data_IF_676134295347
#
_entry.id   IF_676134295347
#
_cell.length_a   1.000
_cell.length_b   1.000
_cell.length_c   1.000
_cell.angle_alpha   90.00
_cell.angle_beta   90.00
_cell.angle_gamma   90.00
#
_symmetry.space_group_name_H-M   'P 1'
#
loop_
_entity.id
_entity.type
_entity.pdbx_description
1 polymer ?
#
# COMPACT_ATOMS: atom_id res chain seq x y z
N UNK A 1 0.78 1.23 -17.11
CA UNK A 1 0.24 1.87 -15.91
C UNK A 1 0.98 0.84 -14.81
N UNK A 2 1.41 1.51 -14.03
CA UNK A 2 2.37 1.06 -13.29
C UNK A 2 1.46 0.55 -11.66
N UNK A 3 0.97 -0.49 -11.24
CA UNK A 3 -0.08 -0.31 -10.40
C UNK A 3 0.61 0.30 -8.83
N UNK A 4 0.12 1.22 -8.10
CA UNK A 4 -0.18 1.47 -6.98
C UNK A 4 -0.37 0.21 -6.23
N UNK A 5 0.57 -0.16 -5.33
CA UNK A 5 0.74 -1.36 -4.19
C UNK A 5 -0.15 -0.27 -2.83
N UNK A 6 -1.17 -0.67 -2.56
CA UNK A 6 -1.76 -0.81 -1.79
C UNK A 6 -2.34 -1.76 -0.61
N UNK A 7 -1.04 -1.84 0.58
CA UNK A 7 -0.82 -2.28 1.62
C UNK A 7 -1.87 -1.91 3.14
N UNK A 8 -2.95 -2.33 3.60
CA UNK A 8 -3.68 -2.13 4.16
C UNK A 8 -3.99 -2.70 4.90
N UNK A 9 -4.22 -2.30 6.44
CA UNK A 9 -4.71 -3.10 7.60
C UNK A 9 -5.11 -1.77 8.83
N UNK A 10 -6.43 -2.04 8.78
CA UNK A 10 -7.05 -1.41 9.77
C UNK A 10 -8.70 -1.34 9.73
N UNK A 11 -9.84 -0.68 10.81
CA UNK A 11 -11.11 -0.56 10.95
C UNK A 11 -12.13 -0.10 9.54
N UNK A 12 -13.14 -0.49 9.41
CA UNK A 12 -13.38 -0.01 7.92
C UNK A 12 -13.47 1.43 8.18
N UNK A 13 -13.50 2.64 8.92
CA UNK A 13 -13.13 3.46 8.54
C UNK A 13 -12.03 4.16 7.87
N UNK A 14 -10.88 3.53 8.54
CA UNK A 14 -9.84 3.54 7.74
C UNK A 14 -9.65 3.41 6.87
N UNK A 15 -9.73 1.86 6.66
CA UNK A 15 -9.41 1.15 5.32
C UNK A 15 -9.88 2.00 4.13
N UNK A 16 -11.49 2.71 4.47
CA UNK A 16 -11.89 3.51 3.60
C UNK A 16 -11.32 4.67 3.31
N UNK A 17 -10.69 5.30 4.18
CA UNK A 17 -9.99 6.52 4.18
C UNK A 17 -8.86 6.55 3.31
N UNK A 18 -7.97 5.15 3.66
CA UNK A 18 -7.03 4.60 2.37
C UNK A 18 -7.11 4.61 0.90
N UNK A 19 -8.45 4.07 0.75
CA UNK A 19 -8.73 4.07 -0.70
C UNK A 19 -8.82 5.09 -1.34
N UNK A 20 -9.85 5.86 -0.75
CA UNK A 20 -9.96 6.95 -1.02
C UNK A 20 -9.04 8.45 -1.23
N UNK A 21 -7.93 8.18 -0.31
CA UNK A 21 -6.65 8.70 -0.15
C UNK A 21 -5.98 8.33 -1.77
N UNK A 22 -5.59 7.12 -1.47
CA UNK A 22 -4.54 6.90 -2.77
C UNK A 22 -5.47 6.68 -4.34
N UNK A 23 -6.99 6.79 -4.30
CA UNK A 23 -7.40 7.21 -5.72
C UNK A 23 -7.10 8.64 -6.00
N UNK A 24 -7.40 9.62 -4.91
CA UNK A 24 -7.45 11.15 -5.27
C UNK A 24 -5.84 11.15 -5.95
N UNK A 25 -5.01 10.71 -4.89
CA UNK A 25 -3.25 10.77 -5.44
C UNK A 25 -3.58 9.91 -7.02
N UNK A 26 -4.28 8.94 -7.43
CA UNK A 26 -3.67 8.11 -8.57
C UNK A 26 -4.19 9.37 -9.61
N UNK A 27 -5.11 10.15 -9.37
CA UNK A 27 -5.95 10.75 -10.05
C UNK A 27 -4.49 12.30 -10.10
N UNK A 28 -4.17 12.29 -9.55
CA UNK A 28 -3.52 13.57 -9.47
C UNK A 28 -2.25 13.57 -10.00
N UNK A 29 -1.15 12.38 -9.38
CA UNK A 29 0.09 12.33 -10.08
C UNK A 29 0.27 11.48 -10.84
N UNK A 30 -0.48 10.19 -11.40
CA UNK A 30 -0.47 9.43 -12.66
C UNK A 30 0.53 8.48 -11.89
N UNK A 31 1.64 8.22 -13.25
CA UNK A 31 2.55 7.68 -13.37
C UNK A 31 3.49 7.92 -12.48
N UNK A 32 3.49 9.45 -11.80
CA UNK A 32 4.45 9.70 -10.61
C UNK A 32 4.22 9.08 -9.40
N UNK A 33 3.19 8.64 -9.30
CA UNK A 33 3.02 7.76 -7.99
C UNK A 33 3.40 6.63 -8.08
N UNK A 34 4.33 6.00 -7.56
CA UNK A 34 4.87 5.11 -7.05
C UNK A 34 4.45 4.04 -6.27
N UNK A 35 3.86 4.28 -4.96
CA UNK A 35 3.36 3.71 -3.82
C UNK A 35 2.68 4.34 -2.99
N UNK A 36 2.07 3.78 -2.72
CA UNK A 36 1.09 4.12 -0.85
C UNK A 36 1.10 3.27 0.15
N UNK A 37 1.48 3.63 1.24
CA UNK A 37 1.83 1.99 2.02
C UNK A 37 1.35 2.79 3.31
N UNK A 38 0.26 2.13 3.91
CA UNK A 38 -0.49 2.49 5.48
C UNK A 38 -0.12 1.59 6.06
N UNK A 39 0.23 2.42 7.78
CA UNK A 39 0.18 1.66 8.63
C UNK A 39 -0.97 1.00 9.01
N UNK A 40 -1.22 -0.21 9.81
CA UNK A 40 -2.41 -0.85 10.39
C UNK A 40 -3.38 -0.12 11.12
N UNK A 41 -3.45 1.02 11.65
CA UNK A 41 -4.34 1.93 12.53
C UNK A 41 -3.57 3.26 12.01
N UNK A 42 -4.77 4.02 12.10
CA UNK A 42 -4.57 5.60 12.50
C UNK A 42 -3.54 6.16 13.44
N UNK A 43 -3.66 5.40 14.46
CA UNK A 43 -2.70 5.55 15.51
C UNK A 43 -1.01 5.48 15.60
N UNK A 44 -0.77 4.20 14.75
CA UNK A 44 0.30 3.39 14.71
C UNK A 44 1.01 5.14 13.71
N UNK A 45 2.10 5.17 14.22
CA UNK A 45 3.40 5.91 13.62
C UNK A 45 4.60 5.62 13.03
N UNK A 46 5.33 6.08 12.41
CA UNK A 46 6.42 5.91 12.17
C UNK A 46 6.81 7.42 11.15
N UNK A 47 7.94 8.12 12.07
CA UNK A 47 8.39 9.54 11.75
C UNK A 47 6.87 10.04 11.33
N UNK A 48 6.60 10.19 12.75
CA UNK A 48 5.22 10.65 12.98
C UNK A 48 3.89 10.59 12.06
N UNK A 49 4.54 9.49 11.03
CA UNK A 49 3.77 9.69 9.82
C UNK A 49 2.82 8.34 9.86
N UNK A 50 1.57 7.82 9.53
CA UNK A 50 0.88 6.91 9.63
C UNK A 50 0.88 6.31 8.03
N UNK A 51 1.14 7.26 6.76
CA UNK A 51 1.54 6.96 5.59
C UNK A 51 2.36 7.54 5.01
N UNK A 52 2.87 6.18 3.99
CA UNK A 52 4.20 6.71 3.06
C UNK A 52 3.59 6.84 1.71
N UNK A 53 3.85 8.01 1.05
CA UNK A 53 3.61 8.21 -0.45
C UNK A 53 4.90 8.30 -0.90
N UNK A 54 5.03 7.26 -1.84
CA UNK A 54 6.39 7.53 -3.21
C UNK A 54 6.55 8.02 -4.28
N UNK A 55 6.78 9.16 -4.84
CA UNK A 55 6.30 10.00 -5.70
C UNK A 55 7.95 10.05 -6.33
N UNK A 56 7.98 10.27 -7.78
CA UNK A 56 9.47 10.74 -8.66
C UNK A 56 9.30 12.19 -8.26
N UNK A 57 10.61 12.16 -7.85
CA UNK A 57 11.26 13.64 -7.68
C UNK A 57 10.26 14.38 -7.16
N UNK A 58 9.80 14.19 -6.16
CA UNK A 58 8.78 15.12 -5.07
C UNK A 58 9.37 16.39 -5.33
N UNK A 59 8.30 17.54 -4.78
CA UNK A 59 8.15 19.19 -4.42
C UNK A 59 7.64 19.16 -3.65
N UNK A 60 7.99 20.61 -2.87
CA UNK A 60 6.91 20.75 -2.09
C UNK A 60 5.64 21.59 -2.35
N UNK A 61 5.53 22.00 -3.65
CA UNK A 61 3.78 21.65 -4.06
C UNK A 61 3.18 20.97 -4.19
N UNK A 62 3.75 19.44 -4.38
CA UNK A 62 3.60 17.94 -4.61
C UNK A 62 3.21 17.52 -2.78
N UNK A 63 4.39 17.94 -2.20
CA UNK A 63 3.42 17.51 -0.43
C UNK A 63 2.60 18.59 0.18
N UNK A 64 1.96 19.42 -0.87
CA UNK A 64 0.78 20.18 0.07
C UNK A 64 -0.61 19.64 -0.74
N UNK A 65 0.15 19.49 -1.74
CA UNK A 65 -1.58 18.41 -2.88
C UNK A 65 -1.71 17.25 -2.17
N UNK A 66 -0.30 16.23 -1.71
CA UNK A 66 -0.90 15.24 -1.04
C UNK A 66 -1.26 15.42 0.50
N UNK A 67 -0.95 16.39 1.30
CA UNK A 67 -1.78 16.88 2.45
C UNK A 67 -3.03 17.39 1.89
N UNK A 68 -3.03 18.49 0.72
CA UNK A 68 -4.72 18.52 0.89
C UNK A 68 -6.21 17.35 0.26
N UNK A 69 -5.45 16.35 -0.59
CA UNK A 69 -6.01 14.90 -0.79
C UNK A 69 -5.75 14.08 0.70
N UNK A 70 -5.52 13.87 1.83
CA UNK A 70 -5.20 13.86 2.69
C UNK A 70 -6.46 14.07 3.44
N UNK A 71 -6.30 15.24 3.97
CA UNK A 71 -7.30 15.99 4.31
C UNK A 71 -9.28 16.07 4.12
N UNK A 72 -9.09 14.97 2.45
CA UNK A 72 -10.44 15.21 1.82
C UNK A 72 -10.74 13.33 2.21
N UNK A 73 -9.92 13.04 2.57
CA UNK A 73 -10.08 11.27 1.73
C UNK A 73 -11.09 10.82 3.51
N UNK A 74 -10.09 11.47 4.42
CA UNK A 74 -11.22 10.90 5.67
C UNK A 74 -10.59 11.16 6.72
N UNK A 75 -10.60 10.82 7.96
CA UNK A 75 -9.64 11.06 9.25
C UNK A 75 -8.56 10.82 9.38
N UNK A 76 -7.51 11.22 9.93
CA UNK A 76 -5.99 10.76 10.80
C UNK A 76 -5.50 10.70 9.51
N UNK A 77 -5.46 10.88 8.60
CA UNK A 77 -4.09 10.50 7.54
C UNK A 77 -3.27 11.64 7.72
N UNK A 78 -2.06 11.11 7.75
CA UNK A 78 -0.90 11.89 8.14
C UNK A 78 0.36 11.35 6.96
N UNK A 79 0.51 11.63 6.02
CA UNK A 79 1.31 11.03 5.01
C UNK A 79 3.12 11.93 4.84
N UNK A 80 3.91 10.74 5.06
CA UNK A 80 4.82 11.44 4.77
C UNK A 80 5.18 10.91 3.54
N UNK A 81 6.19 12.42 2.62
CA UNK A 81 6.26 12.47 0.83
C UNK A 81 7.80 11.98 1.04
N UNK A 82 7.87 10.93 0.27
CA UNK A 82 9.53 10.59 -0.09
C UNK A 82 9.36 10.54 -1.82
N UNK A 83 11.19 10.41 -2.01
CA UNK A 83 10.90 10.36 -3.18
C UNK A 83 11.66 8.23 -3.35
N UNK A 84 11.34 7.80 -4.48
CA UNK A 84 11.71 6.62 -4.91
C UNK A 84 12.81 6.26 -4.56
N UNK A 85 14.14 6.98 -4.59
CA UNK A 85 14.95 6.37 -4.23
C UNK A 85 15.30 6.19 -2.69
N UNK A 86 14.39 6.63 -1.71
CA UNK A 86 14.69 6.25 -0.38
C UNK A 86 13.76 4.87 -0.01
N UNK A 87 14.47 4.22 -0.26
CA UNK A 87 14.74 2.69 0.07
C UNK A 87 14.10 2.52 1.48
N UNK A 88 15.52 3.50 2.54
CA UNK A 88 14.82 3.20 3.72
C UNK A 88 13.45 3.74 4.23
N UNK A 89 13.20 4.09 4.23
CA UNK A 89 11.79 5.01 4.09
C UNK A 89 10.63 3.73 4.04
N UNK A 90 10.71 3.08 2.69
CA UNK A 90 10.05 2.26 2.50
C UNK A 90 9.90 0.87 2.68
N UNK A 91 11.13 0.57 3.43
CA UNK A 91 11.80 -0.74 4.31
C UNK A 91 11.37 -0.72 6.15
N UNK A 92 11.02 0.60 6.45
CA UNK A 92 10.91 0.67 7.44
C UNK A 92 8.97 1.08 7.68
N UNK A 93 8.50 1.58 6.66
CA UNK A 93 6.87 1.26 6.96
C UNK A 93 6.47 -0.06 6.32
N UNK A 94 7.30 -0.98 5.49
CA UNK A 94 7.40 -2.42 5.60
C UNK A 94 7.85 -3.01 6.93
N UNK A 95 8.35 -2.91 7.68
CA UNK A 95 8.69 -3.45 8.64
C UNK A 95 8.09 -3.27 9.99
N UNK A 96 7.34 -2.03 10.02
CA UNK A 96 6.47 -1.48 10.85
C UNK A 96 4.93 -3.05 10.96
N UNK A 97 5.07 -3.57 9.98
CA UNK A 97 4.16 -4.53 10.36
C UNK A 97 4.15 -5.95 11.04
N UNK A 98 4.57 -5.66 12.22
CA UNK A 98 4.89 -6.47 13.47
C UNK A 98 3.55 -7.39 13.46
N UNK A 99 3.97 -8.73 13.31
CA UNK A 99 2.67 -9.77 13.08
C UNK A 99 2.37 -10.33 14.44
N UNK A 100 1.37 -10.39 15.51
CA UNK A 100 1.17 -11.40 16.60
C UNK A 100 0.68 -12.58 15.58
N UNK A 101 1.61 -13.76 15.74
CA UNK A 101 1.10 -15.46 14.79
C UNK A 101 -0.66 -15.48 15.27
N UNK A 102 -0.78 -15.66 13.80
CA UNK A 102 -2.18 -16.92 13.41
C UNK A 102 -2.73 -16.80 12.18
N UNK A 103 -2.54 -18.33 12.15
CA UNK A 103 -2.60 -19.32 10.51
C UNK A 103 -2.79 -18.26 9.24
N UNK A 104 -3.57 -17.04 8.97
CA UNK A 104 -3.89 -16.35 7.25
C UNK A 104 -2.44 -16.33 7.21
N UNK A 105 -1.30 -16.29 7.95
CA UNK A 105 0.07 -15.60 7.25
C UNK A 105 0.12 -17.06 6.25
N UNK A 106 0.26 -18.55 6.80
CA UNK A 106 0.55 -19.27 6.14
C UNK A 106 -0.08 -19.82 4.96
N UNK A 107 -1.14 -19.61 4.94
CA UNK A 107 -2.03 -19.79 3.78
C UNK A 107 -1.66 -18.85 2.65
N UNK A 108 -1.30 -17.56 3.19
CA UNK A 108 -1.11 -16.24 1.95
C UNK A 108 0.49 -16.98 1.20
N UNK A 109 1.31 -17.02 2.41
CA UNK A 109 2.79 -17.21 2.36
C UNK A 109 2.52 -18.61 0.39
N UNK A 110 1.94 -20.12 1.57
CA UNK A 110 1.66 -21.16 0.87
C UNK A 110 1.07 -20.91 -0.71
N UNK A 111 0.12 -19.59 -1.18
CA UNK A 111 -0.39 -19.03 -1.83
C UNK A 111 0.49 -18.78 -3.33
N UNK A 112 1.26 -17.46 -2.31
CA UNK A 112 2.47 -16.75 -3.28
C UNK A 112 3.39 -17.76 -3.66
N UNK A 113 3.81 -18.53 -2.89
CA UNK A 113 5.01 -19.84 -3.35
C UNK A 113 4.45 -20.92 -4.29
N UNK A 114 3.73 -21.43 -4.64
CA UNK A 114 2.70 -22.01 -5.48
C UNK A 114 3.01 -20.78 -6.54
N UNK A 115 2.37 -19.61 -6.46
CA UNK A 115 2.21 -18.52 -7.79
C UNK A 115 3.75 -18.41 -8.28
N UNK A 116 4.67 -18.93 -7.05
CA UNK A 116 6.24 -18.13 -7.98
C UNK A 116 6.48 -19.40 -8.86
N UNK A 117 6.26 -20.96 -7.78
CA UNK A 117 6.64 -21.92 -8.65
C UNK A 117 5.82 -21.62 -9.80
N UNK A 118 5.04 -21.68 -10.22
CA UNK A 118 4.20 -21.33 -11.43
C UNK A 118 4.27 -20.32 -12.57
N UNK A 119 4.24 -19.00 -11.75
CA UNK A 119 4.48 -17.53 -13.14
C UNK A 119 6.39 -17.46 -12.73
N UNK A 120 7.44 -17.87 -11.66
CA UNK A 120 8.43 -17.42 -11.61
C UNK A 120 8.91 -15.88 -11.62
N UNK A 121 9.54 -15.46 -13.06
CA UNK A 121 9.85 -13.86 -12.95
C UNK A 121 8.73 -12.89 -13.34
N UNK A 122 7.62 -14.11 -13.83
CA UNK A 122 6.41 -13.28 -14.03
C UNK A 122 5.51 -12.96 -12.92
N UNK A 123 5.35 -13.22 -12.14
CA UNK A 123 5.24 -12.79 -11.01
C UNK A 123 5.36 -12.02 -10.52
N UNK A 124 4.74 -10.41 -10.61
CA UNK A 124 5.61 -9.56 -9.99
C UNK A 124 4.73 -9.08 -8.54
N UNK A 125 3.94 -9.31 -8.10
CA UNK A 125 3.11 -8.95 -7.11
C UNK A 125 2.28 -9.65 -6.54
N UNK A 126 1.91 -10.61 -5.36
CA UNK A 126 0.90 -10.97 -4.56
C UNK A 126 0.29 -9.93 -3.30
N UNK A 127 -0.72 -9.30 -3.41
CA UNK A 127 -1.16 -8.52 -2.42
C UNK A 127 -2.06 -9.39 -1.46
N UNK A 128 -2.13 -9.16 -0.74
CA UNK A 128 -3.07 -9.51 0.44
C UNK A 128 -3.93 -8.89 1.55
N UNK A 129 -5.31 -9.35 1.37
CA UNK A 129 -6.23 -8.22 2.66
C UNK A 129 -5.55 -8.89 3.84
N UNK A 130 -6.09 -7.96 4.77
CA UNK A 130 -6.11 -8.23 5.76
C UNK A 130 -6.34 -9.27 7.00
N UNK A 131 -7.55 -9.68 6.20
CA UNK A 131 -8.35 -10.82 6.58
C UNK A 131 -8.69 -12.11 5.77
N UNK A 132 -8.56 -13.73 5.61
CA UNK A 132 -9.72 -14.06 4.87
C UNK A 132 -11.36 -13.68 4.32
N UNK A 133 -12.27 -12.81 5.41
CA UNK A 133 -13.63 -12.25 5.24
C UNK A 133 -13.53 -11.01 4.69
N UNK A 134 -12.25 -10.16 4.42
CA UNK A 134 -11.96 -8.88 3.96
C UNK A 134 -11.97 -9.43 2.31
N UNK A 135 -13.06 -8.96 1.33
CA UNK A 135 -13.10 -8.98 0.30
C UNK A 135 -13.04 -7.05 -0.90
N UNK A 136 -12.25 -7.35 -1.62
CA UNK A 136 -12.41 -6.23 -2.62
C UNK A 136 -13.01 -7.11 -4.32
N UNK A 137 -13.62 -6.62 -4.97
CA UNK A 137 -14.11 -7.72 -6.09
C UNK A 137 -14.67 -8.96 -5.79
N UNK A 138 -14.87 -9.58 -4.80
CA UNK A 138 -14.99 -10.84 -4.41
C UNK A 138 -13.64 -11.75 -4.52
N UNK A 139 -12.74 -10.85 -3.55
CA UNK A 139 -11.41 -11.51 -3.87
C UNK A 139 -10.63 -10.77 -2.55
N UNK A 140 -9.81 -11.71 -1.61
CA UNK A 140 -9.06 -11.19 -0.77
C UNK A 140 -7.76 -10.92 -1.01
N UNK A 141 -7.25 -11.63 -2.64
CA UNK A 141 -5.80 -11.80 -2.95
C UNK A 141 -5.94 -10.83 -4.25
N UNK A 142 -4.89 -10.07 -4.40
CA UNK A 142 -4.32 -9.33 -5.38
C UNK A 142 -2.76 -10.25 -6.39
N UNK A 143 -2.62 -10.62 -7.35
CA UNK A 143 -2.21 -11.29 -8.06
C UNK A 143 -1.60 -10.32 -9.19
N UNK A 144 -0.45 -10.00 -9.34
CA UNK A 144 -0.25 -8.96 -10.45
C UNK A 144 1.32 -9.60 -11.28
N UNK A 145 0.48 -10.47 -12.72
CA UNK A 145 1.68 -11.05 -13.01
C UNK A 145 1.56 -10.39 -14.37
N UNK A 146 3.20 -10.39 -15.36
CA UNK A 146 3.34 -10.18 -16.28
C UNK A 146 2.66 -11.01 -17.75
N UNK A 147 2.32 -10.19 -18.81
CA UNK A 147 1.99 -11.11 -19.53
C UNK A 147 3.11 -11.88 -20.27
N UNK A 148 2.45 -13.35 -20.84
CA UNK A 148 3.34 -13.91 -21.82
C UNK A 148 4.17 -12.88 -22.90
N UNK A 149 5.21 -12.87 -23.28
CA UNK A 149 5.40 -12.56 -24.66
C UNK A 149 5.18 -13.57 -25.74
#
# INVERSE_FOLDING_TARGET
MLPIVLEMRGPEGWTASIIKFAEGLMLHFGKRLKRVIALPSPDDQVYDSNVLVVIEKPTLDDVKIVMEIAVRSGERLNPLVVDEGDEEAVRIFMSSFQIPKADWNYEHVKFAEGLMLHFGKRLKRVIALPSPDDQVYDSNVLVVIEKPT
#
